data_IF_491736296784
#
_entry.id   IF_491736296784
#
_cell.length_a   1.000
_cell.length_b   1.000
_cell.length_c   1.000
_cell.angle_alpha   90.00
_cell.angle_beta   90.00
_cell.angle_gamma   90.00
#
_symmetry.space_group_name_H-M   'P 1'
#
loop_
_entity.id
_entity.type
_entity.pdbx_description
1 polymer ?
#
# COMPACT_ATOMS: atom_id res chain seq x y z
N UNK A 1 -20.69 -10.50 -3.04
CA UNK A 1 -19.88 -11.73 -2.49
C UNK A 1 -20.83 -12.94 -2.05
N UNK A 2 -20.17 -13.65 -2.20
CA UNK A 2 -21.47 -15.16 -2.22
C UNK A 2 -21.03 -15.80 -0.32
N UNK A 3 -22.59 -15.40 0.02
CA UNK A 3 -21.87 -15.55 1.56
C UNK A 3 -21.62 -16.70 1.95
N UNK A 4 -21.09 -16.75 3.33
CA UNK A 4 -20.17 -18.30 3.61
C UNK A 4 -21.17 -19.43 3.61
N UNK A 5 -22.40 -19.24 3.47
CA UNK A 5 -23.52 -19.99 3.38
C UNK A 5 -23.04 -20.69 2.19
N UNK A 6 -23.40 -20.49 1.09
CA UNK A 6 -22.90 -20.62 -0.27
C UNK A 6 -21.73 -21.79 -0.85
N UNK A 7 -20.93 -20.98 0.00
CA UNK A 7 -19.28 -22.39 0.42
C UNK A 7 -20.15 -23.42 0.64
N UNK A 8 -20.94 -23.52 1.79
CA UNK A 8 -21.31 -24.90 2.49
C UNK A 8 -21.71 -25.89 1.72
N UNK A 9 -22.77 -24.93 0.53
CA UNK A 9 -23.80 -25.61 -0.50
C UNK A 9 -23.01 -25.72 -1.48
N UNK A 10 -21.94 -25.76 -2.08
CA UNK A 10 -21.35 -25.57 -3.32
C UNK A 10 -20.65 -26.50 -3.39
N UNK A 11 -19.59 -26.71 -1.79
CA UNK A 11 -18.40 -27.28 -1.83
C UNK A 11 -18.74 -28.93 -1.06
N UNK A 12 -18.34 -29.76 -0.78
CA UNK A 12 -18.41 -31.06 -0.33
C UNK A 12 -17.17 -31.01 0.74
N UNK A 13 -16.45 -30.41 0.62
CA UNK A 13 -15.51 -29.87 1.69
C UNK A 13 -16.09 -29.19 3.08
N UNK A 14 -16.54 -29.70 4.05
CA UNK A 14 -16.65 -28.57 5.55
C UNK A 14 -15.27 -28.60 6.43
N UNK A 15 -14.19 -28.56 5.59
CA UNK A 15 -13.28 -28.39 6.33
C UNK A 15 -12.71 -26.69 6.78
N UNK A 16 -12.19 -26.27 7.91
CA UNK A 16 -11.49 -24.92 7.95
C UNK A 16 -10.44 -24.73 7.41
N UNK A 17 -10.00 -25.56 6.93
CA UNK A 17 -8.65 -25.15 5.85
C UNK A 17 -9.22 -25.33 4.54
N UNK A 18 -9.99 -25.32 4.02
CA UNK A 18 -10.62 -25.39 2.69
C UNK A 18 -11.45 -24.01 2.92
N UNK A 19 -12.43 -23.98 3.76
CA UNK A 19 -13.08 -22.80 4.28
C UNK A 19 -11.92 -21.27 4.01
N UNK A 20 -11.08 -21.52 5.27
CA UNK A 20 -9.98 -20.45 4.94
C UNK A 20 -9.24 -19.99 3.52
N UNK A 21 -9.18 -21.06 3.00
CA UNK A 21 -8.70 -20.80 1.88
C UNK A 21 -9.45 -20.59 0.74
N UNK A 22 -10.60 -20.46 0.62
CA UNK A 22 -11.70 -20.14 0.15
C UNK A 22 -11.85 -18.28 0.15
N UNK A 23 -12.10 -18.70 1.53
CA UNK A 23 -12.14 -16.74 2.41
C UNK A 23 -10.34 -16.01 2.19
N UNK A 24 -9.62 -16.60 2.04
CA UNK A 24 -8.40 -15.90 1.62
C UNK A 24 -8.61 -14.61 0.91
N UNK A 25 -8.89 -15.06 -0.48
CA UNK A 25 -9.24 -13.79 -1.31
C UNK A 25 -10.31 -12.77 -1.44
N UNK A 26 -11.00 -12.54 -0.14
CA UNK A 26 -11.89 -12.36 0.46
C UNK A 26 -11.27 -10.25 0.59
N UNK A 27 -11.73 -9.57 0.56
CA UNK A 27 -11.80 -8.42 0.83
C UNK A 27 -11.80 -7.89 2.06
N UNK A 28 -12.87 -8.69 2.85
CA UNK A 28 -12.94 -8.75 4.73
C UNK A 28 -12.31 -9.65 4.74
N UNK A 29 -11.39 -10.64 4.58
CA UNK A 29 -10.48 -12.04 4.95
C UNK A 29 -9.72 -10.91 6.48
N UNK A 30 -9.99 -11.29 7.41
CA UNK A 30 -10.13 -10.78 8.84
C UNK A 30 -8.63 -11.50 9.21
N UNK A 31 -8.26 -11.40 10.90
CA UNK A 31 -7.75 -12.34 11.87
C UNK A 31 -8.30 -13.52 11.86
N UNK A 32 -7.06 -14.42 12.35
CA UNK A 32 -7.50 -16.12 13.11
C UNK A 32 -8.90 -15.93 13.80
N UNK A 33 -8.76 -15.47 14.58
CA UNK A 33 -9.72 -15.55 15.80
C UNK A 33 -11.24 -15.63 14.71
N UNK A 34 -11.17 -14.15 14.39
CA UNK A 34 -13.11 -13.62 13.64
C UNK A 34 -13.12 -14.71 12.34
N UNK A 35 -12.06 -15.24 11.48
CA UNK A 35 -12.67 -15.72 10.88
C UNK A 35 -12.93 -17.47 11.09
N UNK A 36 -12.48 -17.56 12.42
CA UNK A 36 -13.14 -19.23 13.23
C UNK A 36 -13.99 -18.89 13.60
N UNK A 37 -14.41 -18.00 14.55
CA UNK A 37 -15.63 -17.27 15.06
C UNK A 37 -16.63 -17.20 13.59
N UNK A 38 -16.29 -16.82 12.52
CA UNK A 38 -17.57 -16.49 11.51
C UNK A 38 -17.92 -18.20 11.20
N UNK A 39 -16.88 -18.84 10.64
CA UNK A 39 -16.94 -20.32 10.29
C UNK A 39 -17.66 -21.21 11.55
N UNK A 40 -17.61 -20.92 12.15
CA UNK A 40 -18.26 -21.71 13.95
C UNK A 40 -20.04 -21.40 13.20
N UNK A 41 -19.90 -19.70 13.73
CA UNK A 41 -21.43 -19.31 13.54
C UNK A 41 -22.20 -19.83 11.91
N UNK A 42 -21.44 -19.72 11.37
CA UNK A 42 -22.23 -20.20 10.17
C UNK A 42 -22.74 -21.74 10.00
N UNK A 43 -21.70 -22.62 10.67
CA UNK A 43 -22.16 -23.92 10.94
C UNK A 43 -23.35 -24.33 12.01
N UNK A 44 -23.26 -23.31 12.88
CA UNK A 44 -24.03 -23.06 14.00
C UNK A 44 -25.59 -22.51 13.53
N UNK A 45 -25.81 -21.57 12.71
CA UNK A 45 -27.07 -21.13 11.85
C UNK A 45 -27.29 -22.12 10.66
N UNK A 46 -26.90 -23.60 10.19
CA UNK A 46 -27.10 -24.28 9.48
C UNK A 46 -27.96 -25.69 10.25
N UNK A 47 -27.28 -25.59 11.77
CA UNK A 47 -27.99 -26.77 12.70
C UNK A 47 -29.87 -26.38 13.05
N UNK A 48 -30.03 -24.64 12.57
CA UNK A 48 -31.52 -24.67 12.59
C UNK A 48 -32.01 -24.64 11.42
N UNK A 49 -31.38 -25.11 9.90
CA UNK A 49 -31.83 -25.43 9.32
C UNK A 49 -32.69 -26.17 8.83
N UNK A 50 -33.99 -26.68 7.79
CA UNK A 50 -34.73 -27.47 7.87
C UNK A 50 -34.25 -28.96 7.17
N UNK A 51 -33.12 -28.73 6.73
CA UNK A 51 -32.89 -29.80 5.89
C UNK A 51 -31.68 -30.73 7.31
N UNK A 52 -32.09 -31.90 7.53
CA UNK A 52 -32.02 -33.36 8.32
C UNK A 52 -30.44 -33.30 8.14
N UNK A 53 -30.41 -34.00 6.81
CA UNK A 53 -28.53 -33.90 6.34
C UNK A 53 -27.65 -32.76 6.47
N UNK A 54 -28.05 -31.74 6.31
CA UNK A 54 -27.38 -30.29 6.46
C UNK A 54 -26.92 -30.43 7.88
N UNK A 55 -27.89 -30.07 8.73
CA UNK A 55 -27.73 -29.79 10.15
C UNK A 55 -26.99 -31.51 10.88
N UNK A 56 -27.65 -32.23 10.21
CA UNK A 56 -25.96 -33.74 11.11
C UNK A 56 -25.27 -33.34 10.03
N UNK A 57 -24.58 -32.98 9.10
CA UNK A 57 -23.26 -32.64 8.57
C UNK A 57 -22.94 -31.32 9.88
N UNK A 58 -23.27 -30.40 9.95
CA UNK A 58 -22.73 -29.30 10.37
C UNK A 58 -22.80 -29.38 11.77
N UNK A 59 -23.35 -30.44 12.55
CA UNK A 59 -22.89 -30.87 13.56
C UNK A 59 -21.83 -31.49 14.00
N UNK A 60 -21.42 -32.81 12.97
CA UNK A 60 -20.66 -33.23 12.84
C UNK A 60 -19.07 -32.27 12.62
N UNK A 61 -19.14 -31.64 11.70
CA UNK A 61 -18.11 -30.66 11.52
C UNK A 61 -18.18 -29.69 12.94
N UNK A 62 -18.89 -28.96 13.10
CA UNK A 62 -18.67 -28.54 14.56
C UNK A 62 -18.12 -29.39 16.09
N UNK A 63 -18.65 -30.44 15.80
CA UNK A 63 -17.75 -31.51 17.11
C UNK A 63 -16.08 -32.15 16.42
N UNK A 64 -15.84 -31.71 15.24
CA UNK A 64 -14.50 -32.18 14.81
C UNK A 64 -13.74 -30.35 15.25
N UNK A 65 -14.13 -29.10 14.76
CA UNK A 65 -13.83 -27.80 14.42
C UNK A 65 -12.57 -27.72 15.44
N UNK A 66 -12.39 -28.07 17.00
CA UNK A 66 -11.31 -28.02 17.95
C UNK A 66 -10.05 -28.14 17.60
N UNK A 67 -10.42 -29.82 17.21
CA UNK A 67 -9.32 -30.27 16.53
C UNK A 67 -8.81 -29.42 15.16
N UNK A 68 -9.32 -29.24 14.60
CA UNK A 68 -9.19 -28.65 13.19
C UNK A 68 -8.50 -27.62 13.23
N UNK A 69 -9.08 -26.41 14.15
CA UNK A 69 -8.59 -25.42 14.41
C UNK A 69 -6.95 -24.97 15.54
N UNK A 70 -6.83 -26.42 15.64
CA UNK A 70 -5.32 -26.47 16.51
C UNK A 70 -4.41 -27.61 15.43
N UNK A 71 -4.85 -27.67 14.60
CA UNK A 71 -4.11 -28.63 13.40
C UNK A 71 -2.71 -28.22 12.91
N UNK A 72 -1.88 -28.65 12.75
CA UNK A 72 -0.75 -28.33 12.12
C UNK A 72 -1.08 -27.25 10.79
N UNK A 73 -2.21 -28.12 9.80
CA UNK A 73 -2.51 -27.26 8.74
C UNK A 73 -3.05 -25.85 8.61
N UNK A 74 -3.95 -25.80 9.91
CA UNK A 74 -4.22 -24.29 9.77
C UNK A 74 -3.19 -22.91 10.79
N UNK A 75 -2.50 -23.82 11.24
CA UNK A 75 -1.45 -23.00 12.01
C UNK A 75 -0.58 -22.87 10.54
N UNK A 76 0.05 -23.49 9.80
CA UNK A 76 0.62 -23.28 8.65
C UNK A 76 0.32 -22.31 7.40
N UNK A 77 -1.29 -22.98 7.88
CA UNK A 77 -1.88 -21.26 6.70
C UNK A 77 -1.96 -19.97 7.51
N UNK A 78 -1.98 -20.05 8.80
CA UNK A 78 -2.01 -18.59 9.23
C UNK A 78 -0.33 -17.92 9.69
N UNK A 79 0.61 -19.04 10.02
CA UNK A 79 1.28 -18.32 9.43
C UNK A 79 2.30 -18.01 8.26
N UNK A 80 1.95 -18.64 6.71
CA UNK A 80 1.64 -17.93 5.73
C UNK A 80 1.35 -16.43 5.66
N UNK A 81 -0.14 -16.62 6.16
CA UNK A 81 -1.09 -15.73 6.14
C UNK A 81 -0.33 -14.13 6.54
N UNK A 82 0.11 -14.42 7.93
CA UNK A 82 1.38 -13.44 8.45
C UNK A 82 2.12 -12.96 8.03
N UNK A 83 3.07 -13.86 7.10
CA UNK A 83 4.33 -13.48 6.64
C UNK A 83 4.15 -12.70 5.54
N UNK A 84 3.06 -13.26 4.46
CA UNK A 84 2.81 -12.19 3.27
C UNK A 84 2.08 -10.86 4.10
N UNK A 85 1.31 -11.02 4.80
CA UNK A 85 0.93 -9.17 5.45
C UNK A 85 2.68 -8.65 5.99
N UNK A 86 3.13 -9.22 6.78
CA UNK A 86 4.47 -8.53 7.34
C UNK A 86 5.17 -7.64 6.09
N UNK A 87 5.56 -9.04 5.06
CA UNK A 87 6.35 -8.76 3.91
C UNK A 87 6.01 -7.74 3.14
N UNK A 88 4.52 -7.44 2.85
CA UNK A 88 3.63 -6.10 2.34
C UNK A 88 3.56 -4.81 2.95
N UNK A 89 3.97 -5.35 4.15
CA UNK A 89 4.15 -3.81 5.11
C UNK A 89 5.21 -3.52 5.11
N UNK A 90 6.37 -4.64 4.83
CA UNK A 90 7.57 -3.87 4.83
C UNK A 90 8.13 -3.56 3.73
N UNK A 91 7.49 -3.84 2.59
CA UNK A 91 7.30 -3.08 1.15
C UNK A 91 6.92 -1.42 1.17
N UNK A 92 5.87 -1.05 1.77
CA UNK A 92 4.98 -0.35 1.93
C UNK A 92 5.71 0.47 2.54
N UNK A 93 6.39 0.25 4.05
CA UNK A 93 7.24 1.23 4.59
C UNK A 93 8.81 1.85 3.84
N UNK A 94 8.75 0.98 3.19
CA UNK A 94 10.37 1.26 1.97
C UNK A 94 9.76 2.15 0.77
N UNK A 95 8.36 2.03 0.34
CA UNK A 95 8.15 2.78 -0.76
C UNK A 95 7.70 4.36 0.09
N UNK A 96 6.86 4.12 1.22
CA UNK A 96 6.85 5.37 1.59
C UNK A 96 8.34 6.61 2.27
N UNK A 97 9.05 5.68 2.54
CA UNK A 97 10.85 5.84 2.38
C UNK A 97 10.92 6.89 1.48
N UNK A 98 11.11 5.68 0.38
CA UNK A 98 11.41 5.84 -1.15
C UNK A 98 10.96 7.59 -1.96
N UNK A 99 9.45 7.72 -1.47
CA UNK A 99 8.84 8.69 -2.09
C UNK A 99 9.17 9.80 -1.13
N UNK A 100 8.85 9.70 0.43
CA UNK A 100 9.97 10.71 1.47
C UNK A 100 11.02 11.41 0.88
N UNK A 101 12.29 10.73 0.39
CA UNK A 101 13.18 11.26 0.06
C UNK A 101 12.78 11.59 -1.64
N UNK A 102 12.25 10.93 -2.73
CA UNK A 102 12.29 11.73 -3.86
C UNK A 102 11.54 12.99 -3.78
N UNK A 103 10.65 13.75 -2.38
CA UNK A 103 9.94 14.54 -2.42
C UNK A 103 10.98 15.79 -1.91
N UNK A 104 12.11 15.42 -1.37
CA UNK A 104 13.09 15.92 -0.66
C UNK A 104 13.91 16.99 -1.67
N UNK A 105 14.31 15.42 -2.67
CA UNK A 105 15.10 15.85 -3.83
C UNK A 105 14.51 16.79 -4.84
N UNK A 106 13.45 16.57 -4.94
CA UNK A 106 12.54 17.91 -5.71
C UNK A 106 13.03 19.19 -5.56
N UNK A 107 12.33 19.11 -4.19
CA UNK A 107 12.66 19.76 -3.50
C UNK A 107 13.79 20.73 -3.59
N UNK A 108 14.82 20.50 -3.22
CA UNK A 108 16.36 20.89 -2.90
C UNK A 108 17.14 21.09 -4.72
N UNK A 109 16.25 20.70 -5.56
CA UNK A 109 16.38 20.45 -6.79
C UNK A 109 16.25 22.04 -7.55
N UNK A 110 14.69 22.18 -7.22
CA UNK A 110 13.72 23.45 -7.22
C UNK A 110 14.68 24.91 -6.61
N UNK A 111 15.18 24.42 -5.39
CA UNK A 111 15.97 25.47 -4.72
C UNK A 111 17.64 25.79 -5.60
N UNK A 112 17.67 25.03 -5.79
CA UNK A 112 18.99 24.90 -6.44
C UNK A 112 18.87 25.58 -8.11
N UNK A 113 17.85 25.64 -8.87
CA UNK A 113 17.64 25.65 -9.95
C UNK A 113 17.25 27.14 -9.54
N UNK A 114 16.77 28.03 -8.44
CA UNK A 114 16.39 29.27 -7.83
C UNK A 114 17.83 29.85 -8.29
N UNK A 115 18.37 29.03 -7.04
CA UNK A 115 19.67 30.06 -7.37
C UNK A 115 20.97 29.77 -8.20
N UNK A 116 20.66 29.19 -8.74
CA UNK A 116 21.73 29.37 -10.11
C UNK A 116 20.89 30.29 -11.43
N UNK A 117 19.59 29.80 -11.37
CA UNK A 117 18.86 31.18 -12.03
C UNK A 117 19.42 32.84 -11.69
N UNK A 118 19.01 32.83 -10.36
CA UNK A 118 19.18 34.02 -9.84
C UNK A 118 21.25 34.46 -10.51
N UNK A 119 21.71 33.64 -10.02
CA UNK A 119 23.38 34.58 -10.47
C UNK A 119 23.29 34.52 -11.58
N UNK A 120 23.06 33.66 -12.76
CA UNK A 120 23.19 33.63 -14.10
C UNK A 120 22.34 35.27 -14.83
N UNK A 121 20.95 35.62 -14.14
CA UNK A 121 20.48 36.49 -14.43
C UNK A 121 21.59 38.14 -13.50
N UNK A 122 21.81 37.43 -12.05
CA UNK A 122 22.96 38.88 -11.69
C UNK A 122 24.17 38.71 -12.75
N UNK A 123 24.91 38.20 -13.34
CA UNK A 123 26.12 37.76 -14.20
C UNK A 123 25.89 38.12 -15.64
N UNK A 124 24.17 38.16 -16.21
CA UNK A 124 24.22 38.64 -17.23
C UNK A 124 24.09 40.43 -17.30
N UNK A 125 23.16 40.44 -16.18
CA UNK A 125 22.78 42.16 -16.14
C UNK A 125 24.02 42.87 -15.64
N UNK A 126 25.15 42.08 -15.07
CA UNK A 126 26.26 42.84 -15.03
C UNK A 126 26.67 42.83 -16.29
N UNK A 127 27.11 42.05 -17.33
CA UNK A 127 27.69 42.05 -18.68
C UNK A 127 26.92 43.49 -19.82
N UNK A 128 25.54 43.41 -19.52
CA UNK A 128 24.60 44.77 -20.24
C UNK A 128 24.93 45.81 -19.43
N UNK A 129 24.90 45.97 -18.24
CA UNK A 129 25.59 47.47 -17.63
C UNK A 129 27.06 47.60 -18.05
N UNK A 130 28.04 46.70 -17.62
CA UNK A 130 29.43 47.15 -18.19
C UNK A 130 29.42 47.82 -19.53
N UNK A 131 28.60 47.74 -20.22
CA UNK A 131 28.88 47.90 -21.91
C UNK A 131 28.17 49.43 -21.80
N UNK A 132 27.32 49.56 -21.08
CA UNK A 132 26.60 51.07 -21.11
C UNK A 132 27.41 52.20 -20.31
N UNK A 133 28.34 51.61 -19.44
CA UNK A 133 29.25 53.01 -19.12
C UNK A 133 30.56 52.86 -20.08
N UNK A 134 30.73 52.00 -20.48
CA UNK A 134 32.22 51.85 -21.10
C UNK A 134 31.56 53.00 -22.22
N UNK A 135 30.55 52.89 -23.06
CA UNK A 135 30.28 53.80 -24.01
C UNK A 135 29.47 55.33 -23.83
N UNK A 136 29.76 55.20 -22.42
CA UNK A 136 29.33 56.83 -22.22
C UNK A 136 30.87 57.10 -22.26
N UNK A 137 31.34 56.72 -21.79
CA UNK A 137 32.77 57.53 -20.74
C UNK A 137 33.76 57.63 -22.31
N UNK A 138 33.51 56.81 -23.47
CA UNK A 138 34.22 56.80 -24.42
C UNK A 138 33.71 57.99 -25.69
N UNK A 139 32.23 57.99 -25.14
CA UNK A 139 31.63 60.04 -26.30
C UNK A 139 32.05 60.47 -25.09
N UNK A 140 31.99 61.16 -23.89
CA UNK A 140 32.58 62.30 -23.19
C UNK A 140 34.06 62.43 -23.66
N UNK A 141 34.80 61.68 -23.61
CA UNK A 141 35.97 61.97 -23.89
C UNK A 141 36.93 62.11 -25.25
N UNK A 142 35.77 61.99 -26.33
CA UNK A 142 35.96 62.91 -27.64
C UNK A 142 35.25 63.59 -28.06
N UNK A 143 34.28 64.26 -26.96
CA UNK A 143 33.76 65.91 -27.11
C UNK A 143 34.80 66.94 -26.44
N UNK A 144 36.03 66.27 -25.37
CA UNK A 144 36.63 67.07 -24.83
C UNK A 144 38.27 67.01 -26.05
N UNK A 145 38.22 66.69 -27.17
CA UNK A 145 39.54 66.34 -28.29
C UNK A 145 39.18 67.27 -28.97
N UNK A 146 38.14 67.60 -28.98
CA UNK A 146 37.79 68.88 -30.34
C UNK A 146 37.37 69.95 -30.09
N UNK A 147 37.85 70.43 -28.80
CA UNK A 147 37.80 72.21 -28.38
C UNK A 147 39.24 72.43 -28.23
#
# INVERSE_FOLDING_TARGET
MQSAKLYFQENSSWSLIDYLKYRENSLDFDDRSKEHRAYAKVLENMLNDKSEEWSTKAESTLKHFETEKSSAAVSAFWDSVYRRRYERDIELLQLKYTKGALVDIMSEMEQMRAAVTNKSIRTLKHAFTGGETSNKQKRQKNDEEEM
#
